data_IF_432685479862
#
_entry.id   IF_432685479862
#
_cell.length_a   1.000
_cell.length_b   1.000
_cell.length_c   1.000
_cell.angle_alpha   90.00
_cell.angle_beta   90.00
_cell.angle_gamma   90.00
#
_symmetry.space_group_name_H-M   'P 1'
#
loop_
_entity.id
_entity.type
_entity.pdbx_description
1 polymer ?
#
# COMPACT_ATOMS: atom_id res chain seq x y z
N UNK A 1 6.44 -69.35 -63.91
CA UNK A 1 7.55 -69.81 -62.88
C UNK A 1 8.00 -68.64 -62.60
N UNK A 2 8.90 -69.34 -61.27
CA UNK A 2 10.03 -68.27 -60.71
C UNK A 2 9.19 -66.97 -59.96
N UNK A 3 9.86 -67.39 -57.95
CA UNK A 3 9.35 -66.86 -56.96
C UNK A 3 10.36 -65.28 -57.21
N UNK A 4 10.36 -64.04 -56.64
CA UNK A 4 10.97 -63.26 -56.43
C UNK A 4 11.22 -63.55 -54.68
N UNK A 5 12.14 -64.25 -54.56
CA UNK A 5 12.31 -63.98 -52.87
C UNK A 5 13.02 -62.74 -52.10
N UNK A 6 12.03 -61.97 -51.65
CA UNK A 6 12.67 -60.62 -50.52
C UNK A 6 13.32 -61.23 -49.52
N UNK A 7 14.56 -60.64 -49.55
CA UNK A 7 15.82 -60.53 -48.68
C UNK A 7 15.57 -59.47 -47.84
N UNK A 8 14.53 -59.77 -46.46
CA UNK A 8 14.82 -58.77 -45.76
C UNK A 8 16.37 -58.46 -44.89
N UNK A 9 16.95 -57.76 -45.12
CA UNK A 9 18.15 -57.43 -44.35
C UNK A 9 18.32 -57.24 -42.85
N UNK A 10 18.29 -58.06 -41.92
CA UNK A 10 18.09 -57.29 -40.30
C UNK A 10 19.27 -56.57 -39.83
N UNK A 11 19.35 -55.36 -40.43
CA UNK A 11 20.09 -54.22 -39.83
C UNK A 11 19.78 -54.31 -38.27
N UNK A 12 20.44 -54.86 -37.61
CA UNK A 12 20.48 -54.81 -36.19
C UNK A 12 21.36 -54.15 -35.78
N UNK A 13 20.84 -52.54 -35.96
CA UNK A 13 21.58 -51.39 -35.12
C UNK A 13 21.33 -51.98 -33.62
N UNK A 14 22.69 -52.46 -33.09
CA UNK A 14 22.98 -52.38 -31.33
C UNK A 14 22.95 -51.05 -31.29
N UNK A 15 22.15 -50.45 -30.29
CA UNK A 15 22.35 -49.48 -29.61
C UNK A 15 23.32 -49.12 -28.84
N UNK A 16 24.14 -49.02 -28.78
CA UNK A 16 25.20 -49.08 -27.64
C UNK A 16 24.66 -48.44 -26.69
N UNK A 17 24.32 -49.43 -25.46
CA UNK A 17 24.02 -48.34 -24.15
C UNK A 17 24.86 -48.07 -23.44
N UNK A 18 25.32 -46.85 -24.05
CA UNK A 18 26.41 -46.01 -23.30
C UNK A 18 25.76 -45.67 -21.98
N UNK A 19 26.33 -46.28 -20.63
CA UNK A 19 26.68 -45.84 -19.35
C UNK A 19 26.68 -44.41 -19.33
N UNK A 20 25.41 -43.75 -19.36
CA UNK A 20 25.26 -42.38 -19.30
C UNK A 20 26.11 -41.97 -17.14
N UNK A 21 27.58 -41.52 -18.25
CA UNK A 21 28.23 -40.75 -16.50
C UNK A 21 27.11 -39.97 -16.24
N UNK A 22 26.43 -40.05 -14.79
CA UNK A 22 25.99 -39.02 -14.23
C UNK A 22 26.14 -37.37 -13.55
N UNK A 23 26.61 -36.96 -14.48
CA UNK A 23 27.39 -35.54 -14.34
C UNK A 23 26.26 -34.55 -14.91
N UNK A 24 25.55 -34.60 -15.57
CA UNK A 24 24.64 -34.15 -16.32
C UNK A 24 22.90 -33.14 -15.28
N UNK A 25 23.17 -34.49 -14.56
CA UNK A 25 22.14 -34.43 -13.25
C UNK A 25 22.24 -33.60 -12.36
N UNK A 26 23.72 -33.97 -12.23
CA UNK A 26 24.25 -32.89 -10.88
C UNK A 26 24.13 -31.56 -11.29
N UNK A 27 24.88 -31.29 -12.45
CA UNK A 27 24.58 -29.86 -13.27
C UNK A 27 22.89 -28.92 -13.41
N UNK A 28 22.47 -29.98 -13.75
CA UNK A 28 20.75 -29.06 -14.07
C UNK A 28 20.14 -29.22 -12.23
N UNK A 29 20.40 -30.17 -11.03
CA UNK A 29 19.71 -29.65 -9.97
C UNK A 29 20.40 -28.55 -9.42
N UNK A 30 21.72 -28.37 -9.38
CA UNK A 30 22.42 -27.06 -8.92
C UNK A 30 21.69 -25.98 -9.56
N UNK A 31 21.66 -26.06 -11.07
CA UNK A 31 21.00 -24.99 -11.63
C UNK A 31 19.19 -24.48 -11.30
N UNK A 32 18.73 -25.55 -11.19
CA UNK A 32 16.97 -26.09 -10.73
C UNK A 32 17.07 -25.18 -9.43
N UNK A 33 18.21 -25.74 -8.04
CA UNK A 33 17.85 -24.92 -6.94
C UNK A 33 18.61 -23.78 -6.68
N UNK A 34 19.83 -22.49 -7.89
CA UNK A 34 20.04 -21.71 -7.79
C UNK A 34 18.55 -20.49 -8.20
N UNK A 35 17.76 -21.29 -9.74
CA UNK A 35 16.77 -20.47 -10.16
C UNK A 35 15.37 -20.57 -8.98
N UNK A 36 15.61 -21.34 -8.51
CA UNK A 36 14.22 -21.76 -7.28
C UNK A 36 14.75 -20.39 -6.27
N UNK A 37 15.85 -20.30 -6.02
CA UNK A 37 16.32 -19.55 -4.87
C UNK A 37 15.70 -18.15 -5.26
N UNK A 38 16.46 -17.61 -6.52
CA UNK A 38 16.27 -16.38 -7.05
C UNK A 38 14.90 -15.96 -7.52
N UNK A 39 13.93 -17.27 -7.91
CA UNK A 39 12.45 -16.69 -7.93
C UNK A 39 11.65 -16.15 -6.79
N UNK A 40 12.40 -17.45 -5.83
CA UNK A 40 11.17 -17.08 -4.37
C UNK A 40 11.50 -15.77 -3.95
N UNK A 41 13.11 -15.55 -4.25
CA UNK A 41 12.71 -14.08 -4.02
C UNK A 41 11.84 -12.86 -4.33
N UNK A 42 12.04 -13.01 -5.65
CA UNK A 42 10.94 -12.01 -6.85
C UNK A 42 10.03 -12.15 -6.65
N UNK A 43 9.30 -13.13 -5.86
CA UNK A 43 7.82 -13.44 -5.38
C UNK A 43 7.81 -13.01 -4.53
N UNK A 44 8.36 -12.98 -3.33
CA UNK A 44 8.15 -11.80 -1.87
C UNK A 44 8.21 -10.61 -2.53
N UNK A 45 9.74 -10.07 -3.09
CA UNK A 45 9.18 -8.46 -3.43
C UNK A 45 7.91 -8.22 -4.71
N UNK A 46 7.38 -9.00 -5.26
CA UNK A 46 5.96 -8.88 -5.91
C UNK A 46 4.54 -9.00 -4.99
N UNK A 47 4.91 -10.11 -4.08
CA UNK A 47 3.81 -10.02 -2.92
C UNK A 47 4.00 -8.82 -2.23
N UNK A 48 5.00 -7.94 -1.49
CA UNK A 48 5.46 -6.85 -0.61
C UNK A 48 4.89 -5.69 -1.52
N UNK A 49 4.98 -5.74 -3.23
CA UNK A 49 4.97 -4.59 -3.74
C UNK A 49 3.71 -4.17 -3.67
N UNK A 50 2.64 -5.22 -4.06
CA UNK A 50 1.55 -5.29 -3.67
C UNK A 50 0.61 -4.46 -2.44
N UNK A 51 0.98 -5.08 -1.33
CA UNK A 51 0.97 -4.21 -0.03
C UNK A 51 1.14 -2.95 0.09
N UNK A 52 2.25 -2.22 -0.24
CA UNK A 52 2.75 -1.07 -0.12
C UNK A 52 1.90 -0.35 -0.88
N UNK A 53 1.32 -0.69 -2.34
CA UNK A 53 0.32 -0.12 -3.19
C UNK A 53 -1.12 0.53 -2.28
N UNK A 54 -1.22 -0.59 -1.64
CA UNK A 54 -2.40 -0.46 -1.11
C UNK A 54 -2.27 0.70 0.16
N UNK A 55 -1.46 0.38 0.46
CA UNK A 55 -1.09 0.93 1.90
C UNK A 55 -0.59 2.94 1.31
N UNK A 56 -0.23 3.14 0.50
CA UNK A 56 0.21 4.09 -0.39
C UNK A 56 -1.65 5.00 -0.79
N UNK A 57 -2.39 4.07 -0.97
CA UNK A 57 -3.43 4.24 -1.75
C UNK A 57 -4.78 5.24 -0.58
N UNK A 58 -4.35 3.92 0.98
CA UNK A 58 -5.16 4.24 1.80
C UNK A 58 -4.68 5.68 2.39
N UNK A 59 -3.04 5.84 2.67
CA UNK A 59 -2.78 6.93 3.08
C UNK A 59 -2.80 8.01 2.38
N UNK A 60 -2.98 8.36 1.06
CA UNK A 60 -3.84 9.62 0.24
C UNK A 60 -5.17 9.51 0.70
N UNK A 61 -6.18 8.66 1.16
CA UNK A 61 -7.71 8.78 1.71
C UNK A 61 -7.57 9.30 2.54
N UNK A 62 -6.75 8.60 3.77
CA UNK A 62 -7.09 9.72 4.94
C UNK A 62 -6.14 10.83 5.06
N UNK A 63 -5.11 10.94 4.03
CA UNK A 63 -4.77 12.46 4.15
C UNK A 63 -6.03 13.38 3.68
N UNK A 64 -6.49 13.07 2.67
CA UNK A 64 -7.52 13.77 2.45
C UNK A 64 -9.11 13.95 3.36
N UNK A 65 -9.47 12.39 3.93
CA UNK A 65 -9.99 12.53 5.13
C UNK A 65 -9.68 12.93 6.57
N UNK A 66 -8.41 13.88 6.89
CA UNK A 66 -8.11 14.56 7.57
C UNK A 66 -8.25 16.19 7.06
N UNK A 67 -8.06 16.43 5.33
CA UNK A 67 -8.20 17.24 5.17
C UNK A 67 -9.68 18.27 5.13
N UNK A 68 -10.39 17.10 4.98
CA UNK A 68 -12.00 17.83 4.73
C UNK A 68 -12.36 17.95 6.11
N UNK A 69 -11.66 17.31 7.53
CA UNK A 69 -11.85 17.23 8.37
C UNK A 69 -11.57 18.69 9.60
N UNK A 70 -10.40 19.23 8.83
CA UNK A 70 -9.58 20.35 8.52
C UNK A 70 -10.69 21.47 8.17
N UNK A 71 -10.86 21.84 6.88
CA UNK A 71 -11.65 23.07 6.53
C UNK A 71 -13.26 22.47 7.18
N UNK A 72 -13.65 21.66 7.61
CA UNK A 72 -14.99 21.83 8.20
C UNK A 72 -14.72 22.64 9.81
N UNK A 73 -13.76 22.01 10.34
CA UNK A 73 -13.48 22.78 11.73
C UNK A 73 -12.75 24.28 11.70
N UNK A 74 -12.24 24.71 10.56
CA UNK A 74 -12.07 26.29 9.76
C UNK A 74 -13.04 26.83 9.42
N UNK A 75 -13.83 26.59 8.51
CA UNK A 75 -15.15 26.87 8.38
C UNK A 75 -16.27 27.31 9.45
N UNK A 76 -16.48 26.34 10.78
CA UNK A 76 -16.60 26.63 12.10
C UNK A 76 -16.03 27.69 12.60
N UNK A 77 -14.61 27.54 12.84
CA UNK A 77 -13.65 28.32 13.80
C UNK A 77 -13.92 29.65 12.67
N UNK A 78 -13.98 30.15 12.05
CA UNK A 78 -13.35 31.44 11.24
C UNK A 78 -15.29 31.73 10.27
N UNK A 79 -16.33 32.30 10.93
CA UNK A 79 -17.41 31.93 10.04
C UNK A 79 -17.59 33.52 9.68
N UNK A 80 -18.15 33.89 8.30
CA UNK A 80 -18.24 35.17 7.70
C UNK A 80 -19.45 35.79 8.22
N UNK A 81 -20.56 35.06 9.65
CA UNK A 81 -20.19 36.24 10.47
C UNK A 81 -20.65 35.47 11.73
N UNK A 82 -20.55 36.53 12.84
CA UNK A 82 -20.26 35.94 14.49
C UNK A 82 -18.51 35.87 14.22
N UNK A 83 -18.47 36.05 15.82
CA UNK A 83 -17.22 36.29 16.46
C UNK A 83 -16.51 34.41 16.02
N UNK A 84 -14.68 34.48 15.56
CA UNK A 84 -14.16 33.36 15.83
C UNK A 84 -13.97 32.40 17.04
N UNK A 85 -14.41 31.28 17.25
CA UNK A 85 -14.27 30.39 18.32
C UNK A 85 -13.61 29.33 18.36
N UNK A 86 -13.13 28.50 18.94
CA UNK A 86 -12.56 26.87 18.86
C UNK A 86 -13.62 26.35 18.70
N UNK A 87 -14.28 25.80 18.03
CA UNK A 87 -15.34 24.65 18.22
C UNK A 87 -15.04 23.37 18.41
N UNK A 88 -16.10 22.85 19.07
CA UNK A 88 -15.82 21.15 19.80
C UNK A 88 -15.33 20.25 18.34
N UNK A 89 -14.99 19.18 19.22
CA UNK A 89 -14.12 17.77 18.41
C UNK A 89 -15.13 17.67 17.84
N UNK A 90 -14.94 17.60 16.29
CA UNK A 90 -16.39 16.96 15.36
C UNK A 90 -15.72 15.71 14.98
N UNK A 91 -16.36 14.39 14.95
CA UNK A 91 -16.31 13.13 14.26
C UNK A 91 -16.83 12.83 13.37
N UNK A 92 -16.70 12.94 11.96
CA UNK A 92 -17.67 12.09 10.91
C UNK A 92 -16.51 10.80 10.51
N UNK A 93 -18.12 9.72 10.09
CA UNK A 93 -17.57 8.64 9.03
C UNK A 93 -17.74 8.89 7.67
N UNK A 94 -17.52 8.71 6.97
CA UNK A 94 -17.71 8.69 5.00
C UNK A 94 -18.61 7.16 5.18
N UNK A 95 -19.76 7.02 4.78
CA UNK A 95 -20.15 5.98 4.63
C UNK A 95 -21.01 5.84 3.59
N UNK A 96 -21.35 7.53 2.41
CA UNK A 96 -22.13 7.65 1.24
C UNK A 96 -20.95 7.85 0.58
N UNK A 97 -19.76 8.11 0.27
CA UNK A 97 -18.81 8.79 -0.48
C UNK A 97 -17.75 7.98 -1.35
N UNK A 98 -18.08 7.86 -2.58
CA UNK A 98 -17.55 7.04 -3.62
C UNK A 98 -15.57 7.21 -3.48
N UNK A 99 -14.71 6.28 -3.11
CA UNK A 99 -13.34 6.29 -2.81
C UNK A 99 -12.99 6.76 -1.16
N UNK A 100 -13.71 7.50 -0.42
CA UNK A 100 -13.49 7.47 1.25
C UNK A 100 -14.15 6.56 1.93
N UNK A 101 -15.07 5.21 1.27
CA UNK A 101 -15.63 4.35 1.95
C UNK A 101 -14.77 3.60 2.97
N UNK A 102 -14.96 3.56 4.35
CA UNK A 102 -14.33 2.95 5.72
C UNK A 102 -13.29 4.20 6.30
N UNK A 103 -13.28 5.27 5.58
CA UNK A 103 -13.08 6.40 6.10
C UNK A 103 -13.26 7.51 7.39
N UNK A 104 -12.45 7.79 8.42
CA UNK A 104 -13.18 8.64 9.27
C UNK A 104 -12.22 10.07 9.84
N UNK A 105 -12.85 10.90 10.12
CA UNK A 105 -11.88 11.99 10.58
C UNK A 105 -12.78 12.56 11.99
N UNK A 106 -11.33 13.15 12.82
CA UNK A 106 -12.11 13.51 14.09
C UNK A 106 -10.66 14.81 13.75
N UNK A 107 -11.86 15.63 14.08
CA UNK A 107 -10.96 16.90 14.14
C UNK A 107 -11.41 17.77 15.82
N UNK A 108 -10.06 18.53 16.25
CA UNK A 108 -9.71 19.23 17.53
C UNK A 108 -9.50 20.84 17.45
N UNK A 109 -9.85 21.40 18.27
CA UNK A 109 -9.51 22.70 18.38
C UNK A 109 -9.11 23.23 19.32
N UNK A 110 -7.39 23.50 19.63
CA UNK A 110 -7.00 24.10 20.61
C UNK A 110 -6.62 25.76 20.39
N UNK A 111 -7.01 26.49 21.65
CA UNK A 111 -5.97 27.97 21.53
C UNK A 111 -4.91 27.62 22.49
N UNK A 112 -4.25 28.14 21.30
CA UNK A 112 -2.47 28.64 22.26
C UNK A 112 -2.37 29.64 22.23
N UNK A 113 -1.59 30.27 23.33
CA UNK A 113 -1.46 31.50 23.33
C UNK A 113 0.21 31.87 23.68
N UNK A 114 0.72 32.66 23.10
CA UNK A 114 2.18 32.74 22.88
C UNK A 114 2.55 34.37 22.89
N UNK A 115 3.07 34.34 24.60
CA UNK A 115 3.80 35.44 24.70
C UNK A 115 4.95 36.04 24.06
N UNK A 116 5.25 37.04 23.05
CA UNK A 116 6.04 37.79 22.53
C UNK A 116 6.28 39.04 23.41
N UNK A 117 7.62 39.38 23.79
CA UNK A 117 8.13 40.17 24.69
C UNK A 117 7.25 40.99 25.04
N UNK A 118 6.30 40.47 25.68
CA UNK A 118 5.14 40.84 26.92
C UNK A 118 3.98 41.16 25.98
N UNK A 119 3.50 41.11 25.07
CA UNK A 119 2.56 41.28 24.17
C UNK A 119 1.78 39.58 24.20
N UNK A 120 0.59 39.47 24.52
CA UNK A 120 0.22 38.22 24.57
C UNK A 120 -0.86 37.77 23.16
N UNK A 121 -0.39 36.99 22.14
CA UNK A 121 -0.69 36.59 20.89
C UNK A 121 -1.95 35.52 21.06
N UNK A 122 -3.20 35.04 20.72
CA UNK A 122 -3.76 33.72 20.48
C UNK A 122 -3.29 33.09 19.22
N UNK A 123 -3.39 32.17 19.12
CA UNK A 123 -3.51 31.00 17.94
C UNK A 123 -4.69 30.43 18.21
N UNK A 124 -5.20 30.04 16.92
CA UNK A 124 -6.22 28.94 17.23
C UNK A 124 -5.29 27.87 16.30
N UNK A 125 -5.21 26.78 16.71
CA UNK A 125 -4.56 25.35 16.31
C UNK A 125 -5.77 23.99 16.16
N UNK A 126 -5.80 23.85 14.87
CA UNK A 126 -7.25 23.13 14.28
C UNK A 126 -6.19 21.83 14.32
N UNK A 127 -6.26 20.65 15.01
CA UNK A 127 -5.95 19.43 14.16
C UNK A 127 -6.69 18.70 13.70
N UNK A 128 -6.78 17.71 12.92
CA UNK A 128 -7.54 16.62 12.47
C UNK A 128 -7.03 15.63 11.75
N UNK A 129 -7.25 14.54 12.81
CA UNK A 129 -6.88 12.84 11.67
C UNK A 129 -7.89 12.26 11.14
N UNK A 130 -7.49 11.90 10.00
CA UNK A 130 -8.01 11.01 8.76
C UNK A 130 -7.31 9.36 9.40
N UNK A 131 -8.32 8.80 9.62
CA UNK A 131 -8.24 6.92 9.58
C UNK A 131 -9.25 6.35 8.51
N UNK A 132 -8.40 5.54 8.20
CA UNK A 132 -8.92 4.57 6.69
C UNK A 132 -8.81 3.26 6.92
N UNK A 133 -9.96 2.17 7.10
CA UNK A 133 -9.60 0.86 7.51
C UNK A 133 -9.25 -0.28 6.34
N UNK A 134 -8.41 -0.89 6.34
CA UNK A 134 -8.05 -1.63 4.82
C UNK A 134 -7.76 -3.05 5.64
N UNK A 135 -8.90 -3.76 5.04
CA UNK A 135 -8.87 -5.12 6.02
C UNK A 135 -8.63 -5.06 7.23
N UNK A 136 -7.58 -5.31 7.99
CA UNK A 136 -6.93 -5.58 9.11
C UNK A 136 -6.21 -4.51 9.38
N UNK A 137 -5.68 -3.81 8.69
CA UNK A 137 -4.64 -2.70 8.62
C UNK A 137 -5.15 -1.62 9.01
N UNK A 138 -4.91 -0.66 9.76
CA UNK A 138 -5.44 0.89 9.52
C UNK A 138 -4.69 1.95 9.47
N UNK A 139 -4.68 2.58 8.41
CA UNK A 139 -4.07 3.85 8.03
C UNK A 139 -4.39 5.02 8.72
N UNK A 140 -3.61 5.68 9.52
CA UNK A 140 -3.60 7.07 9.97
C UNK A 140 -3.14 7.97 9.52
N UNK A 141 -3.96 9.32 9.25
CA UNK A 141 -2.97 10.52 8.71
C UNK A 141 -3.51 12.15 9.96
N UNK A 142 -2.72 12.38 10.33
CA UNK A 142 -2.74 13.78 11.12
C UNK A 142 -2.44 15.11 10.34
N UNK A 143 -3.38 15.92 10.32
CA UNK A 143 -3.34 17.30 9.53
C UNK A 143 -3.81 18.42 11.25
N UNK A 144 -2.40 19.67 11.05
CA UNK A 144 -2.75 20.43 11.93
C UNK A 144 -2.35 21.43 11.18
N UNK A 145 -3.33 23.08 11.54
CA UNK A 145 -3.49 24.57 10.81
C UNK A 145 -2.97 25.34 12.05
N UNK A 146 -2.25 26.06 11.98
CA UNK A 146 -2.85 27.33 12.80
C UNK A 146 -3.18 28.41 12.25
N UNK A 147 -4.05 29.51 12.83
CA UNK A 147 -4.02 30.62 12.37
C UNK A 147 -4.47 31.68 13.39
N UNK A 148 -3.80 33.13 13.34
CA UNK A 148 -4.13 34.27 14.00
C UNK A 148 -5.49 34.80 13.81
N UNK A 149 -5.94 34.94 15.08
CA UNK A 149 -7.20 36.39 14.34
C UNK A 149 -6.49 37.59 14.47
#
# INVERSE_FOLDING_TARGET
MCPMSRKLHPMAQFHYCKKQRGSMLVIALFIIIVLAILASTMLTMFAASADSVVSEVYGQRALNAARSGVEQAVSGAFPLSGASNCPANYNFTFTNTPGLGNCSYTSACDVVSVDDSGDVYQYFRITAQGSCIAGDTVVSRNVSVEGIQ
#
